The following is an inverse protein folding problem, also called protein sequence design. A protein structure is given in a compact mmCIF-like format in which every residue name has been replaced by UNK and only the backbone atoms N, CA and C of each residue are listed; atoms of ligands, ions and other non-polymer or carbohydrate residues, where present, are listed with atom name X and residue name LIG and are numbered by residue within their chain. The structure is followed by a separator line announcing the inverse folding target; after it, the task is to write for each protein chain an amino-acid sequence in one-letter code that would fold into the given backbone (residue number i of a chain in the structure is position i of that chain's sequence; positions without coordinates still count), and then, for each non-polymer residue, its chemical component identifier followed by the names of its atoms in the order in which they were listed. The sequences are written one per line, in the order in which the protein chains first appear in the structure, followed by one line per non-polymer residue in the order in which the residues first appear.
data_IF_871686753379
#
_entry.id   IF_871686753379
#
_cell.length_a   1.000
_cell.length_b   1.000
_cell.length_c   1.000
_cell.angle_alpha   90.00
_cell.angle_beta   90.00
_cell.angle_gamma   90.00
#
_symmetry.space_group_name_H-M   'P 1'
#
loop_
_entity.id
_entity.type
_entity.pdbx_description
1 polymer ?
#
# COMPACT_ATOMS: atom_id res chain seq x y z
N UNK A 1 -8.59 -6.83 -7.41
CA UNK A 1 -8.51 -6.64 -5.78
C UNK A 1 -8.79 -7.87 -5.27
N UNK A 2 -9.63 -8.80 -5.03
CA UNK A 2 -9.87 -9.95 -4.39
C UNK A 2 -9.97 -10.66 -4.10
N UNK A 3 -9.13 -10.84 -5.48
CA UNK A 3 -8.53 -12.04 -6.26
C UNK A 3 -6.56 -11.92 -5.99
N UNK A 4 -6.41 -10.92 -5.24
CA UNK A 4 -4.59 -11.29 -4.66
C UNK A 4 -4.70 -12.20 -3.58
N UNK A 5 -3.63 -12.81 -4.13
CA UNK A 5 -3.37 -14.22 -3.19
C UNK A 5 -2.50 -13.24 -2.11
N UNK A 6 -1.36 -12.47 -2.47
CA UNK A 6 -0.31 -12.10 -1.59
C UNK A 6 -1.25 -10.57 -1.02
N UNK A 7 -2.51 -10.54 -0.67
CA UNK A 7 -3.28 -9.86 -0.16
C UNK A 7 -2.65 -8.51 0.13
N UNK A 8 -2.06 -7.92 -1.04
CA UNK A 8 -1.23 -6.57 -1.12
C UNK A 8 -2.07 -5.34 -1.35
N UNK A 9 -3.39 -5.49 -1.70
CA UNK A 9 -4.26 -4.87 -2.23
C UNK A 9 -5.55 -4.02 -1.40
N UNK A 10 -5.83 -2.82 -1.20
CA UNK A 10 -6.93 -2.33 -0.54
C UNK A 10 -7.63 -1.64 -1.53
N UNK A 11 -9.19 -1.63 -1.03
CA UNK A 11 -9.56 -1.25 -1.97
C UNK A 11 -10.88 -0.04 -0.93
N UNK A 12 -11.36 0.72 -0.98
CA UNK A 12 -12.26 1.48 0.04
C UNK A 12 -12.50 3.30 -0.96
N UNK A 13 -13.39 3.92 -0.02
CA UNK A 13 -13.29 5.04 -0.60
C UNK A 13 -12.69 5.96 0.59
N UNK A 14 -11.85 7.17 -0.07
CA UNK A 14 -10.69 8.10 0.18
C UNK A 14 -11.40 9.09 1.57
N UNK A 15 -12.53 9.11 1.46
CA UNK A 15 -12.97 10.09 2.54
C UNK A 15 -13.99 9.69 3.76
N UNK A 16 -13.89 8.21 3.51
CA UNK A 16 -13.78 6.99 5.02
C UNK A 16 -12.79 7.23 5.63
N UNK A 17 -13.34 8.02 6.46
CA UNK A 17 -12.35 8.19 7.32
C UNK A 17 -11.84 6.80 8.75
N UNK A 18 -12.68 6.02 8.39
CA UNK A 18 -12.14 5.31 9.79
C UNK A 18 -11.51 3.76 8.67
N UNK A 19 -11.55 3.84 7.26
CA UNK A 19 -11.21 3.10 6.14
C UNK A 19 -9.49 2.85 6.09
N UNK A 20 -9.22 1.87 6.00
CA UNK A 20 -7.92 1.43 5.80
C UNK A 20 -7.53 2.38 4.41
N UNK A 21 -7.90 2.53 3.90
CA UNK A 21 -7.74 3.05 2.56
C UNK A 21 -7.19 5.09 2.84
N UNK A 22 -7.82 5.26 3.27
CA UNK A 22 -8.00 6.81 4.13
C UNK A 22 -6.87 7.00 4.95
N UNK A 23 -6.67 6.09 6.15
CA UNK A 23 -5.79 5.83 7.28
C UNK A 23 -4.54 5.40 6.34
N UNK A 24 -4.13 4.49 5.56
CA UNK A 24 -2.94 4.72 4.81
C UNK A 24 -2.22 6.02 3.96
N UNK A 25 -3.47 6.35 3.05
CA UNK A 25 -2.96 7.64 2.35
C UNK A 25 -3.14 9.11 3.04
N UNK A 26 -3.92 9.04 4.08
CA UNK A 26 -4.29 10.66 4.54
C UNK A 26 -3.54 10.55 6.19
N UNK A 27 -3.69 9.79 7.27
CA UNK A 27 -3.80 9.61 8.49
C UNK A 27 -2.27 9.05 8.58
N UNK A 28 -1.63 8.14 8.39
CA UNK A 28 -0.17 8.05 8.41
C UNK A 28 0.84 8.41 7.01
N UNK A 29 0.35 8.59 5.96
CA UNK A 29 0.90 9.07 4.86
C UNK A 29 2.28 8.02 4.29
N UNK A 30 2.06 7.07 4.38
CA UNK A 30 2.78 6.22 3.74
C UNK A 30 2.45 5.33 2.18
N UNK A 31 0.62 5.65 2.01
CA UNK A 31 0.33 5.21 0.36
C UNK A 31 0.79 6.64 -0.47
N UNK A 32 1.46 6.48 -1.50
CA UNK A 32 1.82 7.74 -2.15
C UNK A 32 1.17 7.77 -3.60
N UNK A 33 0.93 8.05 -4.55
CA UNK A 33 0.82 8.70 -5.70
C UNK A 33 2.03 7.76 -6.43
N UNK A 34 1.51 7.26 -7.61
CA UNK A 34 2.68 6.92 -8.68
C UNK A 34 2.95 8.24 -9.25
N UNK A 35 4.32 8.33 -9.98
CA UNK A 35 4.94 9.91 -10.90
C UNK A 35 3.59 11.04 -10.81
N UNK A 36 3.54 11.54 -9.25
CA UNK A 36 2.74 12.48 -8.72
C UNK A 36 3.03 13.70 -9.82
N UNK A 37 4.34 13.75 -10.36
CA UNK A 37 4.80 14.90 -11.22
C UNK A 37 3.91 15.22 -12.40
N UNK A 38 3.56 14.27 -12.66
CA UNK A 38 2.40 14.19 -14.38
C UNK A 38 1.42 14.93 -14.25
N UNK A 39 0.92 15.22 -13.12
CA UNK A 39 -0.24 16.16 -12.65
C UNK A 39 -1.91 15.45 -12.55
N UNK A 40 -1.84 14.43 -12.98
CA UNK A 40 -3.39 13.47 -12.80
C UNK A 40 -3.83 13.39 -11.82
N UNK A 41 -3.23 13.14 -10.77
CA UNK A 41 -3.76 13.22 -9.03
C UNK A 41 -4.16 11.91 -9.28
N UNK A 42 -3.53 10.93 -9.31
CA UNK A 42 -4.17 9.44 -9.69
C UNK A 42 -4.93 8.83 -7.88
N UNK A 43 -5.85 8.00 -8.45
CA UNK A 43 -6.58 7.35 -6.76
C UNK A 43 -5.83 6.20 -6.72
N UNK A 44 -4.72 6.00 -7.46
CA UNK A 44 -4.11 4.28 -6.79
C UNK A 44 -2.87 4.93 -6.05
N UNK A 45 -2.73 4.19 -5.08
CA UNK A 45 -1.42 4.69 -4.25
C UNK A 45 -0.79 3.25 -3.87
N UNK A 46 0.34 3.58 -3.74
CA UNK A 46 1.08 2.64 -3.21
C UNK A 46 2.51 2.94 -1.96
N UNK A 47 2.36 2.38 -1.22
CA UNK A 47 3.42 1.50 -0.10
C UNK A 47 4.69 1.09 -0.67
N UNK A 48 5.90 2.53 -0.59
CA UNK A 48 7.08 1.84 -0.88
C UNK A 48 7.24 0.93 -0.22
N UNK A 49 8.69 -0.04 -0.33
CA UNK A 49 9.32 -1.00 0.07
C UNK A 49 10.26 -0.85 0.68
N UNK A 50 10.07 -1.31 2.25
CA UNK A 50 11.95 -0.81 2.48
C UNK A 50 13.06 -1.78 2.00
N UNK A 51 12.97 -2.55 1.59
CA UNK A 51 14.01 -3.52 0.93
C UNK A 51 14.93 -4.14 1.51
N UNK A 52 14.87 -5.21 1.54
CA UNK A 52 16.17 -5.79 2.57
C UNK A 52 18.10 -5.23 1.99
N UNK A 53 18.77 -5.43 2.99
CA UNK A 53 20.35 -4.67 2.21
C UNK A 53 20.60 -5.43 1.29
N UNK A 54 21.37 -4.48 0.34
CA UNK A 54 22.44 -5.35 -0.68
C UNK A 54 23.13 -6.35 0.23
N UNK A 55 23.96 -7.07 -0.78
CA UNK A 55 24.69 -8.38 -0.44
C UNK A 55 26.21 -7.67 -0.96
N UNK A 56 27.12 -7.54 -0.03
CA UNK A 56 28.60 -7.14 -0.78
C UNK A 56 29.39 -8.02 -1.36
N UNK A 57 30.49 -7.75 -1.95
CA UNK A 57 31.09 -8.75 -2.70
C UNK A 57 32.23 -9.74 -1.70
N UNK A 58 32.40 -9.94 -0.22
CA UNK A 58 32.12 -10.82 0.75
C UNK A 58 31.10 -11.46 0.92
N UNK A 59 30.22 -11.39 0.39
CA UNK A 59 28.60 -11.73 0.85
C UNK A 59 28.03 -11.41 1.79
N UNK A 60 28.49 -10.61 2.38
CA UNK A 60 27.87 -10.12 4.19
C UNK A 60 26.72 -8.99 3.32
N UNK A 61 25.83 -8.71 4.48
CA UNK A 61 24.60 -7.89 4.85
C UNK A 61 25.48 -6.65 4.85
N UNK A 62 25.17 -5.56 3.87
CA UNK A 62 25.45 -4.20 4.15
C UNK A 62 24.28 -3.30 4.60
N UNK A 63 23.85 -3.41 6.37
CA UNK A 63 23.09 -2.67 7.21
C UNK A 63 23.14 -1.52 6.96
N UNK A 64 21.95 -1.00 7.73
CA UNK A 64 21.64 0.20 6.83
C UNK A 64 21.42 0.71 5.31
N UNK A 65 21.51 0.35 4.07
CA UNK A 65 21.51 0.73 3.16
C UNK A 65 20.60 -0.10 3.03
N UNK A 66 18.87 0.45 1.83
CA UNK A 66 18.52 -0.16 1.03
C UNK A 66 19.11 -0.50 -0.41
N UNK A 67 18.45 -2.08 -0.40
CA UNK A 67 18.48 -2.88 -1.94
C UNK A 67 17.98 -1.92 -3.47
N UNK A 68 17.38 -1.41 -3.05
CA UNK A 68 16.22 0.19 -4.19
C UNK A 68 16.95 1.11 -3.70
N UNK A 69 17.61 2.07 -4.74
CA UNK A 69 18.39 3.48 -5.07
C UNK A 69 17.26 4.42 -4.64
N UNK A 70 17.33 5.00 -3.18
CA UNK A 70 16.23 5.97 -2.89
C UNK A 70 16.26 6.68 -4.08
N UNK A 71 17.11 6.95 -4.55
CA UNK A 71 16.91 7.79 -6.65
C UNK A 71 15.75 7.76 -6.81
N UNK A 72 15.64 6.47 -7.13
CA UNK A 72 14.65 5.77 -7.85
C UNK A 72 13.86 6.33 -7.51
N UNK A 73 13.09 5.44 -5.96
CA UNK A 73 11.97 5.78 -5.38
C UNK A 73 11.65 6.87 -5.09
N UNK A 74 12.06 8.09 -4.94
CA UNK A 74 12.09 9.44 -5.27
C UNK A 74 11.39 9.96 -6.65
N UNK A 75 11.85 9.38 -7.81
CA UNK A 75 11.57 9.58 -8.89
C UNK A 75 10.44 8.85 -8.99
N UNK A 76 9.85 7.90 -8.65
CA UNK A 76 8.50 7.22 -8.69
C UNK A 76 7.42 8.03 -7.78
N UNK A 77 8.03 8.33 -6.50
CA UNK A 77 6.79 8.57 -5.30
C UNK A 77 6.58 10.31 -4.87
N UNK A 78 7.47 10.61 -5.26
CA UNK A 78 8.48 11.99 -5.00
C UNK A 78 9.42 12.57 -3.73
N UNK A 79 9.66 13.49 -3.47
CA UNK A 79 10.13 13.29 -1.50
C UNK A 79 9.88 12.78 -0.83
N UNK A 80 8.08 12.99 -0.55
CA UNK A 80 7.57 12.28 0.59
C UNK A 80 7.70 10.85 0.84
N UNK A 81 8.59 10.10 -0.34
CA UNK A 81 9.08 8.65 -0.24
C UNK A 81 9.80 8.67 1.11
N UNK A 82 10.74 9.36 1.58
CA UNK A 82 11.61 9.48 2.71
C UNK A 82 10.82 9.72 3.83
N UNK A 83 9.47 10.50 3.97
CA UNK A 83 9.11 10.36 5.28
C UNK A 83 8.08 8.88 5.27
N UNK A 84 7.92 8.19 4.19
CA UNK A 84 6.92 6.95 4.43
C UNK A 84 7.42 6.04 4.95
N UNK A 85 8.90 5.67 4.35
CA UNK A 85 9.68 4.69 4.73
C UNK A 85 10.25 5.08 6.13
N UNK A 86 10.83 5.77 6.52
CA UNK A 86 10.80 6.36 7.86
C UNK A 86 9.76 5.98 9.33
N UNK A 87 8.54 6.38 8.16
CA UNK A 87 7.04 5.96 9.18
C UNK A 87 7.16 4.55 8.81
N UNK A 88 6.90 3.72 8.29
CA UNK A 88 7.30 2.36 7.97
C UNK A 88 8.01 1.48 8.53
N UNK A 89 9.25 1.95 8.88
CA UNK A 89 10.55 1.40 9.80
C UNK A 89 10.33 1.67 11.38
N UNK A 90 9.77 2.58 11.66
CA UNK A 90 9.45 3.10 12.79
C UNK A 90 8.37 2.10 13.38
N UNK A 91 6.98 2.29 12.90
CA UNK A 91 6.21 0.98 13.22
C UNK A 91 6.48 -0.64 13.10
N UNK A 92 7.16 -0.56 12.22
CA UNK A 92 7.57 -2.29 12.11
C UNK A 92 8.32 -2.06 13.41
N UNK A 93 9.45 -1.66 14.13
CA UNK A 93 10.53 -1.89 14.94
C UNK A 93 9.48 -1.43 16.38
N UNK A 94 8.58 -0.77 16.44
CA UNK A 94 7.64 -0.46 17.67
C UNK A 94 6.92 -2.05 17.27
N UNK A 95 6.06 -2.60 16.39
CA UNK A 95 5.68 -3.92 16.58
C UNK A 95 6.82 -4.96 16.75
N UNK A 96 7.98 -4.90 16.37
CA UNK A 96 8.87 -5.77 16.97
C UNK A 96 9.49 -6.29 18.25
N UNK A 97 9.32 -4.99 18.88
CA UNK A 97 9.48 -4.61 20.54
C UNK A 97 8.33 -5.20 21.23
N UNK A 98 7.16 -5.86 20.70
CA UNK A 98 6.15 -6.17 21.00
C UNK A 98 4.59 -5.07 21.07
N UNK A 99 5.41 -4.11 20.94
CA UNK A 99 4.28 -2.86 21.24
C UNK A 99 3.05 -3.13 20.13
N UNK A 100 1.96 -2.41 20.36
CA UNK A 100 1.01 -2.27 19.39
C UNK A 100 1.29 -1.25 18.27
N UNK A 101 1.04 -1.81 17.16
CA UNK A 101 1.03 -0.53 15.90
C UNK A 101 -0.51 -0.56 14.85
N UNK A 102 -1.20 0.33 15.22
CA UNK A 102 -2.35 0.68 14.22
C UNK A 102 -2.36 0.22 12.87
N UNK A 103 -0.72 1.08 12.50
CA UNK A 103 -0.27 0.28 10.70
C UNK A 103 0.32 -0.21 10.50
N UNK A 104 1.35 -1.61 11.26
CA UNK A 104 1.75 -2.77 11.14
C UNK A 104 -0.06 -3.89 11.32
N UNK A 105 -0.69 -3.08 11.95
CA UNK A 105 -2.28 -3.95 11.93
C UNK A 105 -2.85 -4.21 10.84
N UNK A 106 -3.00 -2.73 9.66
CA UNK A 106 -3.60 -2.66 8.44
C UNK A 106 -3.14 -3.47 7.73
N UNK A 107 -1.48 -3.04 7.99
CA UNK A 107 -0.62 -3.27 6.34
C UNK A 107 -0.87 -5.30 6.81
N UNK A 108 -0.98 -5.69 7.60
CA UNK A 108 -0.65 -7.24 7.60
C UNK A 108 -2.57 -7.68 7.11
N UNK A 109 -3.35 -7.40 8.09
CA UNK A 109 -4.72 -7.00 7.31
C UNK A 109 -5.07 -8.55 7.64
N UNK A 110 -5.29 -9.21 9.05
CA UNK A 110 -5.40 -10.54 9.67
C UNK A 110 -6.52 -10.84 9.11
N UNK A 111 -7.75 -10.22 8.87
CA UNK A 111 -8.82 -10.78 8.03
C UNK A 111 -8.43 -10.13 6.67
N UNK A 112 -8.42 -10.80 5.74
CA UNK A 112 -8.75 -10.78 4.13
C UNK A 112 -10.12 -9.83 3.90
N UNK A 113 -11.00 -9.46 4.58
CA UNK A 113 -12.23 -8.61 4.25
C UNK A 113 -11.82 -7.44 4.71
N UNK A 114 -11.12 -6.73 5.94
CA UNK A 114 -10.21 -5.53 5.81
C UNK A 114 -9.91 -5.40 4.80
N UNK A 115 -9.30 -5.53 3.77
CA UNK A 115 -8.35 -5.14 2.29
C UNK A 115 -9.76 -4.65 1.68
N UNK A 116 -10.86 -4.60 1.57
CA UNK A 116 -12.32 -4.31 0.49
C UNK A 116 -13.06 -3.74 1.82
N UNK A 117 -12.59 -3.39 1.85
CA UNK A 117 -13.59 -2.09 2.73
C UNK A 117 -15.20 -2.47 2.87
N UNK A 118 -15.72 -1.75 2.19
CA UNK A 118 -17.51 -1.81 2.31
C UNK A 118 -17.53 -2.88 1.37
N UNK A 119 -16.95 -3.27 0.16
CA UNK A 119 -17.08 -4.44 -0.57
C UNK A 119 -16.73 -6.02 -0.42
N UNK A 120 -17.79 -6.23 0.60
CA UNK A 120 -17.19 -7.83 1.31
C UNK A 120 -18.28 -8.93 0.62
N UNK A 121 -19.22 -8.21 0.01
CA UNK A 121 -20.31 -9.39 -1.08
C UNK A 121 -19.66 -10.25 -1.54
N UNK A 122 -20.13 -11.46 -1.10
CA UNK A 122 -19.79 -12.85 -2.10
C UNK A 122 -20.06 -12.41 -3.93
N UNK A 123 -18.97 -12.52 -4.22
CA UNK A 123 -19.02 -12.13 -6.26
C UNK A 123 -20.07 -13.06 -6.77
N UNK A 124 -20.76 -14.68 -6.06
CA UNK A 124 -21.55 -15.51 -6.66
C UNK A 124 -22.91 -14.81 -6.21
N UNK A 125 -23.39 -14.06 -5.25
CA UNK A 125 -24.41 -13.01 -4.85
C UNK A 125 -24.80 -12.07 -5.48
N UNK A 126 -23.69 -11.35 -6.58
CA UNK A 126 -23.51 -10.62 -7.14
C UNK A 126 -24.63 -10.48 -8.04
N UNK A 127 -26.34 -9.37 -8.06
CA UNK A 127 -26.59 -9.26 -9.39
C UNK A 127 -25.82 -8.42 -10.54
N UNK A 128 -25.76 -9.50 -11.43
CA UNK A 128 -25.27 -8.56 -12.45
C UNK A 128 -26.42 -7.63 -13.62
N UNK A 129 -26.59 -6.18 -13.43
CA UNK A 129 -27.30 -5.92 -14.32
C UNK A 129 -27.29 -6.49 -16.05
N UNK A 130 -28.80 -6.80 -16.27
CA UNK A 130 -29.23 -7.78 -17.46
C UNK A 130 -29.35 -6.54 -18.33
N UNK A 131 -28.51 -6.82 -19.28
CA UNK A 131 -28.61 -5.88 -20.56
C UNK A 131 -28.09 -4.70 -20.82
N UNK A 132 -26.38 -4.63 -20.27
CA UNK A 132 -25.69 -3.87 -21.72
C UNK A 132 -24.55 -4.07 -21.69
N UNK A 133 -24.66 -4.80 -23.46
CA UNK A 133 -24.61 -5.10 -24.81
C UNK A 133 -23.72 -3.67 -24.86
N UNK A 134 -22.34 -3.11 -25.26
CA UNK A 134 -22.05 -1.84 -25.74
C UNK A 134 -22.74 -2.48 -27.33
N UNK A 135 -23.85 -1.85 -27.58
CA UNK A 135 -23.98 -1.75 -29.49
C UNK A 135 -22.60 -1.46 -30.00
N UNK A 136 -22.04 -1.50 -30.67
CA UNK A 136 -20.81 -1.20 -31.93
C UNK A 136 -21.64 -1.00 -32.71
N UNK A 137 -21.91 0.93 -32.58
CA UNK A 137 -22.45 1.45 -33.87
C UNK A 137 -21.16 2.71 -34.23
#
# INVERSE_FOLDING_TARGET
MRQCPGRAVWVGFLDDEEGAVYKLVRKWQVALPLLPHLGTQPNVYYVPPLSPPPIGEDGEAQWGQGRIPMEYLRRLFGPQVDQALATLQAEREKARSGQTSELMRILIAYRFQELLGPFTVNPSQLQRPVGQNPTLT
#
